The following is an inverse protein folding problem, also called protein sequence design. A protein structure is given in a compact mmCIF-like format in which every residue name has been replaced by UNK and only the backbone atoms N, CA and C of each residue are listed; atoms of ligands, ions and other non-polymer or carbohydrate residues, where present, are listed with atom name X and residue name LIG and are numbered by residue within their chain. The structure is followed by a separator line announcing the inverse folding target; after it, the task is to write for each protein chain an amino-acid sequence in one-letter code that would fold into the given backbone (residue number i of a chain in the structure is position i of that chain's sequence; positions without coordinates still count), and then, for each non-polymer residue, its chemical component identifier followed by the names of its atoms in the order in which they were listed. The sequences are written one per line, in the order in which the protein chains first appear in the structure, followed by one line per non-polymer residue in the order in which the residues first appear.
data_IF_365938649325
#
_entry.id   IF_365938649325
#
_cell.length_a   1.000
_cell.length_b   1.000
_cell.length_c   1.000
_cell.angle_alpha   90.00
_cell.angle_beta   90.00
_cell.angle_gamma   90.00
#
_symmetry.space_group_name_H-M   'P 1'
#
loop_
_entity.id
_entity.type
_entity.pdbx_description
1 polymer ?
#
# COMPACT_ATOMS: atom_id res chain seq x y z
N UNK A 1 5.01 -3.68 43.41
CA UNK A 1 5.03 -2.36 42.65
C UNK A 1 4.27 -2.40 41.42
N UNK A 2 3.22 -2.44 41.29
CA UNK A 2 2.55 -1.77 39.65
C UNK A 2 3.38 -0.65 38.92
N UNK A 3 4.34 -1.06 38.28
CA UNK A 3 4.46 0.12 37.03
C UNK A 3 3.24 -0.21 35.86
N UNK A 4 2.48 1.03 36.40
CA UNK A 4 1.08 0.93 34.99
C UNK A 4 2.06 2.10 33.97
N UNK A 5 2.55 1.06 33.03
CA UNK A 5 3.03 1.62 32.08
C UNK A 5 2.28 2.86 31.79
N UNK A 6 2.69 4.17 31.10
CA UNK A 6 1.89 5.25 30.81
C UNK A 6 1.19 4.96 29.25
N UNK A 7 0.15 5.08 29.28
CA UNK A 7 -0.65 5.06 28.01
C UNK A 7 0.28 5.39 26.91
N UNK A 8 0.27 4.11 25.44
CA UNK A 8 1.14 4.82 24.65
C UNK A 8 0.38 5.55 23.55
N UNK A 9 0.87 6.84 23.91
CA UNK A 9 0.63 7.96 22.55
C UNK A 9 0.33 7.06 21.12
N UNK A 10 -1.14 7.91 21.27
CA UNK A 10 -1.94 7.42 19.54
C UNK A 10 -0.77 7.56 18.67
N UNK A 11 -0.53 6.44 17.44
CA UNK A 11 0.80 6.64 16.50
C UNK A 11 -0.16 7.92 15.55
N UNK A 12 0.77 8.85 15.20
CA UNK A 12 0.16 9.50 13.93
C UNK A 12 -0.22 8.98 12.66
N UNK A 13 -1.79 9.08 12.38
CA UNK A 13 -1.93 8.85 11.00
C UNK A 13 -1.32 8.90 9.87
N UNK A 14 -1.06 8.34 8.97
CA UNK A 14 -0.54 8.89 7.70
C UNK A 14 -1.55 9.57 7.30
N UNK A 15 -1.06 10.33 6.70
CA UNK A 15 -2.12 11.39 5.87
C UNK A 15 -2.79 10.66 4.84
N UNK A 16 -3.62 10.59 4.31
CA UNK A 16 -4.13 10.24 2.87
C UNK A 16 -4.00 11.35 1.71
N UNK A 17 -3.27 10.59 1.21
CA UNK A 17 -2.22 11.33 -0.45
C UNK A 17 -3.19 11.08 -1.65
N UNK A 18 -3.32 11.55 -2.20
CA UNK A 18 -4.25 11.66 -3.31
C UNK A 18 -3.18 12.25 -4.36
N UNK A 19 -3.07 11.32 -5.41
CA UNK A 19 -2.18 11.52 -7.36
C UNK A 19 -3.14 11.27 -7.95
N UNK A 20 -3.97 11.97 -8.37
CA UNK A 20 -5.17 12.23 -9.56
C UNK A 20 -4.44 11.36 -10.59
N UNK A 21 -3.46 11.58 -11.44
CA UNK A 21 -2.59 11.03 -12.46
C UNK A 21 -2.25 9.32 -12.09
N UNK A 22 -2.03 9.18 -10.88
CA UNK A 22 -1.84 7.69 -10.61
C UNK A 22 -2.65 6.64 -11.46
N UNK A 23 -4.20 7.11 -11.02
CA UNK A 23 -5.30 6.02 -11.27
C UNK A 23 -5.71 6.79 -12.63
N UNK A 24 -5.01 7.27 -13.76
CA UNK A 24 -5.09 7.47 -15.02
C UNK A 24 -4.33 6.79 -16.09
N UNK A 25 -3.75 5.83 -15.05
CA UNK A 25 -2.80 4.91 -15.63
C UNK A 25 -3.65 3.51 -16.14
N UNK A 26 -4.33 3.85 -17.79
CA UNK A 26 -5.11 3.27 -18.61
C UNK A 26 -4.66 1.54 -18.98
N UNK A 27 -4.56 0.54 -18.48
CA UNK A 27 -4.76 -0.61 -19.69
C UNK A 27 -4.99 -0.93 -20.75
N UNK A 28 -4.84 -1.28 -21.89
CA UNK A 28 -5.58 -1.53 -22.56
C UNK A 28 -7.09 -2.10 -22.37
N UNK A 29 -8.19 -2.23 -23.61
CA UNK A 29 -9.30 -2.71 -23.33
C UNK A 29 -9.40 -3.92 -22.87
N UNK A 30 -8.71 -5.12 -23.46
CA UNK A 30 -8.19 -6.60 -22.75
C UNK A 30 -7.92 -6.02 -21.45
N UNK A 31 -6.70 -5.25 -20.74
CA UNK A 31 -6.64 -5.08 -19.51
C UNK A 31 -8.03 -4.67 -18.89
N UNK A 32 -8.18 -3.63 -19.13
CA UNK A 32 -9.70 -3.22 -18.49
C UNK A 32 -10.61 -3.92 -17.97
N UNK A 33 -10.97 -5.03 -19.23
CA UNK A 33 -11.94 -6.15 -19.06
C UNK A 33 -12.07 -7.52 -18.10
N UNK A 34 -10.52 -7.70 -17.56
CA UNK A 34 -10.44 -8.59 -16.63
C UNK A 34 -11.02 -8.40 -15.70
N UNK A 35 -11.77 -9.36 -15.07
CA UNK A 35 -13.05 -9.82 -13.73
C UNK A 35 -11.70 -9.36 -12.40
N UNK A 36 -11.86 -8.26 -11.86
CA UNK A 36 -11.12 -8.44 -10.48
C UNK A 36 -10.36 -9.94 -9.77
N UNK A 37 -11.84 -10.59 -9.71
CA UNK A 37 -11.54 -12.09 -9.08
C UNK A 37 -10.46 -13.12 -9.99
N UNK A 38 -10.05 -12.84 -11.10
CA UNK A 38 -8.89 -13.16 -11.56
C UNK A 38 -8.10 -12.62 -11.95
N UNK A 39 -7.98 -11.41 -11.33
CA UNK A 39 -6.76 -10.72 -11.45
C UNK A 39 -5.43 -10.93 -10.64
N UNK A 40 -4.13 -10.76 -11.91
CA UNK A 40 -2.91 -10.88 -11.25
C UNK A 40 -2.49 -9.57 -11.00
N UNK A 41 -2.16 -9.76 -8.99
CA UNK A 41 -2.18 -8.58 -8.15
C UNK A 41 -0.71 -9.32 -7.75
N UNK A 42 -0.05 -7.81 -7.69
CA UNK A 42 0.98 -7.69 -6.13
C UNK A 42 0.66 -6.37 -5.35
N UNK A 43 0.07 -7.29 -4.46
CA UNK A 43 -0.29 -6.63 -2.81
C UNK A 43 0.90 -5.96 -1.95
N UNK A 44 1.40 -5.16 -1.62
CA UNK A 44 2.47 -4.14 -1.14
C UNK A 44 2.12 -3.04 0.23
N UNK A 45 3.46 -3.35 1.03
CA UNK A 45 3.46 -2.36 1.75
C UNK A 45 4.95 -1.53 1.71
N UNK A 46 5.23 -0.49 2.10
CA UNK A 46 6.26 0.19 2.72
C UNK A 46 6.64 0.62 4.28
N UNK A 47 7.82 0.29 4.68
CA UNK A 47 8.00 1.36 5.57
C UNK A 47 8.68 2.50 5.79
N UNK A 48 9.07 3.42 6.09
CA UNK A 48 9.91 4.70 5.70
C UNK A 48 10.49 5.44 7.05
N UNK A 49 11.64 6.27 6.72
CA UNK A 49 11.89 7.21 7.56
C UNK A 49 10.86 7.74 8.35
N UNK A 50 9.69 8.44 7.58
CA UNK A 50 9.25 9.52 7.82
C UNK A 50 7.80 9.65 6.52
N UNK A 51 7.00 10.47 6.73
CA UNK A 51 5.73 10.93 5.89
C UNK A 51 6.16 12.12 4.84
N UNK A 52 7.07 12.42 4.69
CA UNK A 52 7.37 13.43 3.55
C UNK A 52 8.63 12.54 2.54
N UNK A 53 8.25 11.92 1.59
CA UNK A 53 9.15 11.38 0.74
C UNK A 53 9.57 12.47 -0.48
N UNK A 54 8.91 13.98 -0.35
CA UNK A 54 10.33 14.80 -1.10
C UNK A 54 10.57 15.64 -0.32
N UNK A 55 10.21 15.37 0.78
CA UNK A 55 11.20 16.30 2.02
C UNK A 55 12.74 15.54 2.74
N UNK A 56 13.30 14.44 1.80
CA UNK A 56 14.55 13.77 2.00
C UNK A 56 13.74 12.27 3.24
N UNK A 57 12.88 11.89 2.64
CA UNK A 57 12.67 10.24 3.55
C UNK A 57 12.68 9.67 2.42
N UNK A 58 13.00 8.13 3.28
CA UNK A 58 13.32 7.21 2.38
C UNK A 58 12.66 6.05 3.09
N UNK A 59 12.51 5.00 1.88
CA UNK A 59 12.14 3.63 2.22
C UNK A 59 13.21 2.73 3.06
N UNK A 60 12.58 1.49 3.63
CA UNK A 60 13.42 1.40 4.63
C UNK A 60 12.61 -0.34 4.62
N UNK A 61 11.70 -0.63 4.40
CA UNK A 61 11.47 -2.22 4.20
C UNK A 61 10.42 -2.13 2.78
N UNK A 62 10.45 -2.73 2.24
CA UNK A 62 9.01 -3.97 0.66
C UNK A 62 8.85 -4.30 1.58
N UNK A 63 7.62 -5.03 1.53
CA UNK A 63 6.69 -5.86 1.60
C UNK A 63 6.07 -6.58 0.73
N UNK A 64 5.71 -7.46 0.32
CA UNK A 64 4.37 -8.07 -0.85
C UNK A 64 4.13 -9.39 -0.84
N UNK A 65 2.86 -10.05 -1.40
CA UNK A 65 2.52 -10.80 -1.49
C UNK A 65 1.79 -10.85 -2.97
N UNK A 66 1.80 -12.27 -3.94
CA UNK A 66 1.36 -12.06 -4.99
C UNK A 66 -0.37 -12.75 -4.57
N UNK A 67 -0.84 -12.25 -5.57
CA UNK A 67 -2.70 -13.07 -5.59
C UNK A 67 -2.74 -12.86 -7.20
N UNK A 68 -3.24 -14.03 -7.47
CA UNK A 68 -3.52 -14.93 -8.72
C UNK A 68 -5.26 -15.65 -8.23
N UNK A 69 -6.20 -15.22 -9.60
CA UNK A 69 -7.76 -16.02 -9.31
C UNK A 69 -8.17 -15.68 -7.88
N UNK A 70 -7.94 -14.99 -7.15
CA UNK A 70 -8.82 -14.82 -6.04
C UNK A 70 -8.07 -15.53 -4.55
N UNK A 71 -6.87 -15.73 -4.72
CA UNK A 71 -6.13 -16.28 -4.15
C UNK A 71 -4.61 -15.64 -3.42
N UNK A 72 -4.12 -15.94 -2.65
CA UNK A 72 -2.86 -15.63 -2.17
C UNK A 72 -1.93 -16.61 -2.61
N UNK A 73 -1.21 -16.32 -3.39
CA UNK A 73 -0.05 -17.42 -4.36
C UNK A 73 0.70 -17.91 -2.75
N UNK A 74 0.80 -18.81 -1.94
CA UNK A 74 1.74 -19.10 -0.91
C UNK A 74 3.34 -19.33 -1.48
N UNK A 75 3.70 -18.87 -0.29
CA UNK A 75 5.34 -18.65 -0.95
C UNK A 75 5.96 -17.87 -2.33
N UNK A 76 4.80 -17.32 -2.44
CA UNK A 76 5.39 -16.04 -3.60
C UNK A 76 5.22 -14.57 -2.95
N UNK A 77 6.30 -14.13 -2.26
CA UNK A 77 6.47 -13.44 -1.07
C UNK A 77 7.87 -12.62 -1.20
N UNK A 78 7.77 -10.91 -1.16
CA UNK A 78 9.07 -10.38 -1.23
C UNK A 78 9.08 -9.49 0.13
N UNK A 79 10.02 -9.34 0.37
CA UNK A 79 10.56 -8.86 2.09
C UNK A 79 12.17 -8.99 2.16
N UNK A 80 12.52 -7.25 2.12
CA UNK A 80 13.72 -6.59 1.86
C UNK A 80 13.70 -5.24 3.32
N UNK A 81 14.56 -5.82 3.58
CA UNK A 81 14.93 -4.20 4.24
C UNK A 81 15.61 -3.54 3.61
N UNK A 82 15.96 -1.90 3.65
CA UNK A 82 16.72 -1.19 2.70
C UNK A 82 17.29 -0.32 3.71
N UNK A 83 19.01 0.04 3.51
CA UNK A 83 19.48 0.83 4.31
C UNK A 83 19.42 2.23 3.41
N UNK A 84 18.40 3.18 4.33
CA UNK A 84 17.89 4.36 4.02
C UNK A 84 19.25 5.56 3.45
N UNK A 85 20.52 5.38 3.83
CA UNK A 85 21.93 5.38 3.91
C UNK A 85 21.81 7.24 4.90
N UNK A 86 20.94 7.03 6.30
CA UNK A 86 20.19 7.98 7.03
C UNK A 86 20.19 7.69 8.02
N UNK A 87 20.20 8.29 9.10
CA UNK A 87 19.60 7.80 10.43
C UNK A 87 18.18 7.40 10.58
N UNK A 88 17.50 6.62 10.91
CA UNK A 88 15.89 6.39 11.12
C UNK A 88 15.66 7.40 12.49
N UNK A 89 14.46 8.16 12.59
CA UNK A 89 13.93 9.08 13.78
C UNK A 89 13.68 8.03 14.24
N UNK A 90 13.80 8.51 15.27
CA UNK A 90 12.88 7.42 16.97
C UNK A 90 11.66 8.05 16.44
N UNK A 91 10.52 8.21 16.54
CA UNK A 91 9.06 8.37 16.01
C UNK A 91 8.61 7.22 14.82
N UNK A 92 9.97 6.97 13.77
CA UNK A 92 9.52 6.03 13.20
C UNK A 92 9.44 4.55 13.44
N UNK A 93 11.16 4.31 14.08
CA UNK A 93 11.05 3.50 14.60
C UNK A 93 10.09 2.91 16.16
N UNK A 94 9.64 3.92 16.48
CA UNK A 94 8.01 3.76 17.52
C UNK A 94 6.92 2.75 16.44
N UNK A 95 7.17 3.38 15.82
CA UNK A 95 5.81 3.25 14.55
C UNK A 95 6.23 1.30 14.15
N UNK A 96 7.08 1.41 13.93
CA UNK A 96 7.89 0.12 12.57
C UNK A 96 8.42 -1.37 13.13
N UNK A 97 9.50 -0.26 14.62
CA UNK A 97 10.72 -1.08 15.30
C UNK A 97 12.13 -1.28 14.68
N UNK A 98 11.74 -0.77 13.38
CA UNK A 98 13.12 -0.86 11.94
C UNK A 98 14.39 -0.06 12.36
N UNK A 99 15.22 -0.53 12.91
CA UNK A 99 16.29 0.40 13.98
C UNK A 99 17.59 0.72 12.74
N UNK A 100 18.63 1.45 12.76
CA UNK A 100 19.85 1.35 12.13
C UNK A 100 20.49 0.53 12.65
N UNK A 101 20.84 -0.37 13.18
CA UNK A 101 21.40 -1.50 13.61
C UNK A 101 20.37 -2.75 12.54
N UNK A 102 19.40 -2.62 12.21
CA UNK A 102 18.64 -3.60 11.32
C UNK A 102 19.25 -3.51 10.16
N UNK A 103 19.24 -2.25 9.53
CA UNK A 103 19.64 -1.80 8.16
C UNK A 103 21.01 -2.05 7.64
N UNK A 104 21.59 -1.69 9.05
CA UNK A 104 23.19 -1.68 8.76
C UNK A 104 23.66 -2.93 7.67
N UNK A 105 24.73 -2.55 7.08
CA UNK A 105 24.67 -4.06 6.02
C UNK A 105 24.00 -4.01 4.98
N UNK A 106 22.77 -3.64 4.83
CA UNK A 106 21.46 -4.25 3.71
C UNK A 106 21.70 -3.48 3.08
N UNK A 107 21.80 -3.49 1.47
CA UNK A 107 21.53 -2.53 0.40
C UNK A 107 20.73 -1.49 0.01
N UNK A 108 20.86 -0.52 -0.46
CA UNK A 108 20.34 0.84 -0.63
C UNK A 108 18.65 0.27 -1.74
N UNK A 109 18.11 1.19 -1.55
CA UNK A 109 16.98 1.51 -2.68
C UNK A 109 17.31 1.35 -3.91
N UNK A 110 18.47 1.77 -4.64
CA UNK A 110 19.33 1.59 -6.20
C UNK A 110 19.14 0.37 -6.33
N UNK A 111 19.86 -0.55 -5.26
CA UNK A 111 19.96 -2.11 -5.58
C UNK A 111 18.38 -3.44 -5.55
N UNK A 112 17.20 -2.52 -4.27
CA UNK A 112 16.14 -3.44 -3.83
C UNK A 112 15.14 -3.03 -4.81
N UNK A 113 15.17 -1.53 -5.24
CA UNK A 113 13.83 -1.28 -6.56
C UNK A 113 13.93 -2.11 -7.63
N UNK A 114 15.04 -2.70 -8.68
CA UNK A 114 15.58 -3.78 -9.70
C UNK A 114 14.68 -4.61 -9.01
N UNK A 115 15.26 -5.53 -7.84
CA UNK A 115 14.35 -6.68 -7.46
C UNK A 115 12.98 -6.49 -7.88
N UNK A 116 12.57 -5.73 -6.52
CA UNK A 116 11.10 -5.36 -6.59
C UNK A 116 9.97 -5.24 -7.82
N UNK A 117 10.87 -4.37 -8.77
CA UNK A 117 10.20 -4.40 -9.97
C UNK A 117 10.12 -5.84 -10.89
N UNK A 118 11.26 -6.36 -10.82
CA UNK A 118 10.65 -7.91 -11.62
C UNK A 118 9.97 -8.48 -10.79
N UNK A 119 9.54 -8.91 -9.54
CA UNK A 119 8.62 -9.56 -8.65
C UNK A 119 7.08 -8.80 -9.40
N UNK A 120 6.84 -7.56 -9.47
CA UNK A 120 5.78 -7.00 -9.80
C UNK A 120 5.40 -7.63 -11.21
N UNK A 121 6.41 -7.55 -12.40
CA UNK A 121 6.23 -8.03 -13.53
C UNK A 121 5.30 -6.85 -13.72
N UNK A 122 3.97 -7.32 -14.79
CA UNK A 122 3.07 -6.61 -14.91
C UNK A 122 1.60 -6.51 -14.30
N UNK A 123 1.49 -6.92 -13.33
CA UNK A 123 0.59 -7.16 -12.43
C UNK A 123 0.28 -5.95 -11.83
N UNK A 124 -1.06 -5.68 -11.93
CA UNK A 124 -1.87 -5.03 -10.98
C UNK A 124 -0.91 -4.73 -9.42
N UNK A 125 -0.63 -3.02 -9.50
CA UNK A 125 -0.44 -3.20 -7.80
C UNK A 125 -1.59 -2.66 -6.76
N UNK A 126 -1.45 -3.20 -5.55
CA UNK A 126 -2.69 -3.00 -4.90
C UNK A 126 -1.80 -2.53 -3.17
N UNK A 127 -2.45 -1.53 -2.89
CA UNK A 127 -1.68 -1.03 -1.48
C UNK A 127 -2.73 -0.24 -0.77
N UNK A 128 -2.90 0.49 0.64
CA UNK A 128 -3.37 0.92 1.02
C UNK A 128 -2.68 2.04 1.31
N UNK A 129 -3.76 3.53 0.87
CA UNK A 129 -2.86 5.14 0.55
C UNK A 129 -2.24 5.09 -0.39
N UNK A 130 -1.87 3.96 -1.43
CA UNK A 130 -1.24 3.75 -2.36
C UNK A 130 -0.31 4.79 -3.13
N UNK A 131 -0.99 5.93 -2.99
CA UNK A 131 -0.38 7.02 -3.35
C UNK A 131 0.84 7.65 -2.32
N UNK A 132 0.74 7.35 -1.43
CA UNK A 132 2.50 7.41 -0.35
C UNK A 132 3.14 6.41 -1.04
N UNK A 133 3.17 5.23 -0.95
CA UNK A 133 3.96 4.13 -1.39
C UNK A 133 4.69 4.58 -2.39
N UNK A 134 3.84 4.96 -3.66
CA UNK A 134 3.92 5.23 -5.09
C UNK A 134 4.83 6.50 -5.13
N UNK A 135 4.66 6.94 -4.30
CA UNK A 135 5.54 8.85 -4.14
C UNK A 135 6.64 8.14 -4.26
N UNK A 136 7.34 7.40 -2.95
CA UNK A 136 8.31 6.90 -2.63
C UNK A 136 9.54 6.38 -3.83
N UNK A 137 8.25 5.18 -4.30
CA UNK A 137 9.14 4.87 -5.48
C UNK A 137 9.34 5.19 -7.08
N UNK A 138 8.66 6.96 -7.34
CA UNK A 138 8.65 7.43 -7.96
C UNK A 138 10.12 8.21 -8.07
N UNK A 139 10.34 8.45 -6.96
CA UNK A 139 11.40 9.73 -6.66
C UNK A 139 12.66 9.23 -6.54
N UNK A 140 13.05 7.80 -6.79
CA UNK A 140 14.05 6.59 -6.89
C UNK A 140 14.08 6.32 -8.32
N UNK A 141 13.43 7.05 -8.90
CA UNK A 141 13.35 5.71 -10.50
C UNK A 141 14.79 6.49 -11.12
N UNK A 142 15.41 7.66 -10.62
CA UNK A 142 16.43 8.08 -11.39
C UNK A 142 18.32 6.78 -11.07
N UNK A 143 17.89 6.98 -9.58
CA UNK A 143 18.88 6.42 -8.98
C UNK A 143 19.18 4.92 -9.18
N UNK A 144 17.75 4.11 -8.84
CA UNK A 144 17.61 2.77 -9.41
C UNK A 144 17.15 2.12 -10.93
N UNK A 145 17.10 2.89 -11.60
CA UNK A 145 17.30 2.82 -12.90
C UNK A 145 15.90 1.97 -13.76
N UNK A 146 14.60 1.99 -12.61
CA UNK A 146 13.49 1.22 -12.83
C UNK A 146 12.28 1.90 -12.75
N UNK A 147 11.31 1.91 -13.28
CA UNK A 147 9.74 2.68 -13.08
C UNK A 147 8.99 1.95 -12.67
N UNK A 148 7.68 2.05 -12.39
CA UNK A 148 6.18 1.50 -11.91
C UNK A 148 5.63 1.79 -12.67
N UNK A 149 5.02 1.48 -14.06
CA UNK A 149 3.76 2.25 -14.24
C UNK A 149 2.62 1.45 -14.67
N UNK A 150 2.39 0.11 -13.94
CA UNK A 150 1.67 -0.81 -13.75
C UNK A 150 -0.37 -0.45 -13.52
N UNK A 151 -0.97 -0.73 -13.52
CA UNK A 151 -2.29 -0.06 -12.88
C UNK A 151 -2.54 -0.14 -11.69
N UNK A 152 -2.57 0.69 -10.91
CA UNK A 152 -2.57 0.57 -9.36
C UNK A 152 -3.94 1.07 -8.53
N UNK A 153 -4.65 -0.07 -7.63
CA UNK A 153 -5.42 0.34 -7.27
C UNK A 153 -5.40 0.48 -5.66
N UNK A 154 -6.22 1.19 -4.87
CA UNK A 154 -5.83 1.80 -3.35
C UNK A 154 -7.31 1.04 -2.48
N UNK A 155 -7.16 0.24 -1.50
CA UNK A 155 -7.37 -0.12 -0.55
C UNK A 155 -8.44 0.73 0.02
N UNK A 156 -7.67 2.10 0.18
CA UNK A 156 -8.40 2.73 1.09
C UNK A 156 -9.66 3.41 0.15
N UNK A 157 -9.58 3.82 -1.08
CA UNK A 157 -10.14 4.59 -1.97
C UNK A 157 -11.39 3.55 -2.08
N UNK A 158 -11.26 2.11 -2.35
CA UNK A 158 -12.25 1.06 -2.60
C UNK A 158 -12.97 1.13 -1.39
N UNK A 159 -12.18 1.22 -0.15
CA UNK A 159 -12.88 1.38 0.97
C UNK A 159 -14.25 2.37 1.63
N UNK A 160 -13.72 3.79 0.54
CA UNK A 160 -14.53 4.74 0.52
C UNK A 160 -15.58 4.86 -0.35
N UNK A 161 -15.24 4.10 -1.26
CA UNK A 161 -16.41 3.48 -2.18
C UNK A 161 -17.61 2.65 -1.48
N UNK A 162 -17.14 1.24 -0.69
CA UNK A 162 -18.36 0.57 -0.18
C UNK A 162 -18.66 1.07 0.91
N UNK A 163 -17.96 1.81 2.06
CA UNK A 163 -18.32 2.06 3.05
C UNK A 163 -18.26 3.85 3.13
N UNK A 164 -19.44 4.07 1.88
CA UNK A 164 -19.29 5.73 2.60
C UNK A 164 -19.63 6.65 3.76
N UNK A 165 -20.45 6.16 4.43
CA UNK A 165 -20.68 6.93 5.76
C UNK A 165 -19.76 6.83 7.00
N UNK A 166 -18.61 6.05 6.40
CA UNK A 166 -17.87 5.68 7.48
C UNK A 166 -16.77 7.17 7.60
N UNK A 167 -16.42 7.44 8.43
CA UNK A 167 -15.30 8.28 8.52
C UNK A 167 -13.72 7.70 8.40
N UNK A 168 -13.54 6.63 9.05
CA UNK A 168 -12.15 5.87 9.01
C UNK A 168 -12.14 4.69 7.85
N UNK A 169 -11.27 5.09 7.51
CA UNK A 169 -10.59 4.23 6.19
C UNK A 169 -9.28 3.94 6.42
N UNK A 170 -8.88 3.61 7.63
CA UNK A 170 -7.74 3.22 8.09
C UNK A 170 -7.49 2.01 7.78
N UNK A 171 -6.18 1.24 7.39
CA UNK A 171 -6.00 -0.75 7.52
C UNK A 171 -6.81 -1.09 8.91
N UNK A 172 -6.52 -0.42 9.68
CA UNK A 172 -7.67 -1.22 11.28
C UNK A 172 -8.63 -0.91 10.84
N UNK A 173 -9.44 -0.02 10.35
CA UNK A 173 -10.89 0.31 10.34
C UNK A 173 -10.99 -0.87 9.42
N UNK A 174 -10.85 -0.86 8.25
CA UNK A 174 -11.27 -1.38 7.02
C UNK A 174 -11.05 -3.28 8.00
N UNK A 175 -10.10 -3.60 8.11
CA UNK A 175 -9.54 -4.75 8.33
C UNK A 175 -11.24 -5.41 9.38
N UNK A 176 -11.64 -4.37 10.59
CA UNK A 176 -12.46 -4.61 11.72
C UNK A 176 -13.83 -4.41 10.56
N UNK A 177 -14.47 -3.91 9.58
CA UNK A 177 -15.32 -3.57 9.02
C UNK A 177 -15.66 -5.45 8.39
N UNK A 178 -14.36 -6.06 7.95
CA UNK A 178 -14.71 -6.93 6.88
C UNK A 178 -13.98 -8.15 7.92
N UNK A 179 -14.17 -8.33 9.05
CA UNK A 179 -13.93 -9.33 9.97
C UNK A 179 -12.33 -9.92 9.48
N UNK A 180 -11.28 -9.21 9.36
CA UNK A 180 -10.24 -9.57 8.73
C UNK A 180 -9.24 -9.40 10.05
N UNK A 181 -8.54 -10.08 10.46
CA UNK A 181 -7.40 -10.11 12.02
C UNK A 181 -6.30 -9.30 10.98
N UNK A 182 -5.41 -8.64 11.82
CA UNK A 182 -4.17 -8.05 11.30
C UNK A 182 -3.31 -8.90 11.92
N UNK A 183 -2.12 -9.49 11.00
CA UNK A 183 -1.67 -10.01 11.36
C UNK A 183 0.42 -9.46 10.79
N UNK A 184 0.91 -9.76 11.85
CA UNK A 184 2.42 -9.16 11.54
C UNK A 184 2.42 -7.68 12.06
N UNK A 185 2.39 -7.55 13.66
CA UNK A 185 2.17 -6.10 13.53
C UNK A 185 3.47 -4.55 12.95
N UNK A 186 3.17 -4.12 12.00
CA UNK A 186 3.87 -2.97 11.70
C UNK A 186 5.28 -3.54 11.03
N UNK A 187 5.07 -4.89 10.37
CA UNK A 187 5.95 -5.34 9.22
C UNK A 187 5.19 -4.87 7.99
N UNK A 188 6.42 -4.60 7.07
CA UNK A 188 5.90 -4.15 5.26
C UNK A 188 5.46 -5.90 5.47
N UNK A 189 5.56 -6.85 5.33
CA UNK A 189 4.90 -8.31 4.86
C UNK A 189 4.08 -8.65 6.07
N UNK A 190 3.93 -8.36 6.99
CA UNK A 190 2.95 -8.14 7.43
C UNK A 190 1.16 -7.59 7.45
N UNK A 191 1.45 -6.24 6.82
CA UNK A 191 0.60 -4.90 6.21
C UNK A 191 -0.07 -5.51 5.17
N UNK A 192 1.29 -6.10 4.33
CA UNK A 192 0.79 -6.75 2.73
C UNK A 192 -0.55 -7.73 2.90
N UNK A 193 0.09 -9.09 3.33
CA UNK A 193 -0.90 -9.79 4.26
C UNK A 193 -1.82 -9.06 4.48
N UNK A 194 -2.55 -8.96 5.28
CA UNK A 194 -3.60 -8.08 5.29
C UNK A 194 -4.12 -7.04 4.72
N UNK A 195 -4.01 -6.14 3.78
CA UNK A 195 -3.79 -5.55 2.79
C UNK A 195 -4.14 -6.79 1.59
N UNK A 196 -3.73 -7.57 1.62
CA UNK A 196 -4.38 -9.02 0.50
C UNK A 196 -5.77 -9.65 1.04
N UNK A 197 -5.71 -9.54 2.22
CA UNK A 197 -6.51 -10.55 2.76
C UNK A 197 -8.32 -9.57 2.63
N UNK A 198 -8.17 -8.40 3.18
CA UNK A 198 -9.10 -7.10 2.90
C UNK A 198 -9.56 -6.96 1.68
N UNK A 199 -8.14 -7.14 0.45
CA UNK A 199 -8.77 -6.67 -1.00
C UNK A 199 -9.98 -7.91 -1.70
N UNK A 200 -9.09 -9.11 -1.10
CA UNK A 200 -9.74 -10.00 -1.61
C UNK A 200 -11.57 -10.01 -1.35
N UNK A 201 -11.57 -9.66 0.47
CA UNK A 201 -13.09 -9.66 0.95
C UNK A 201 -13.81 -8.77 0.42
N UNK A 202 -13.05 -7.55 -0.44
CA UNK A 202 -14.28 -6.56 -1.03
C UNK A 202 -14.36 -6.55 -2.16
N UNK A 203 -13.77 -7.99 -3.16
CA UNK A 203 -14.66 -8.20 -4.39
C UNK A 203 -15.95 -8.82 -4.57
N UNK A 204 -16.19 -9.42 -3.54
CA UNK A 204 -17.54 -10.24 -3.52
C UNK A 204 -18.72 -8.41 -3.56
N UNK A 205 -18.08 -7.59 -1.95
CA UNK A 205 -19.28 -6.22 -2.05
C UNK A 205 -19.21 -5.47 -3.10
N UNK A 206 -18.04 -5.35 -4.04
CA UNK A 206 -17.91 -4.25 -5.00
C UNK A 206 -18.74 -5.13 -6.07
N UNK A 207 -18.81 -6.78 -6.35
CA UNK A 207 -19.02 -7.20 -7.93
C UNK A 207 -20.49 -6.87 -7.48
N UNK A 208 -21.13 -6.27 -6.12
CA UNK A 208 -22.91 -6.74 -5.70
C UNK A 208 -22.80 -5.01 -6.26
N UNK A 209 -22.03 -3.75 -6.10
CA UNK A 209 -22.14 -2.67 -6.92
C UNK A 209 -21.53 -2.50 -7.64
N UNK A 210 -21.93 -3.37 -8.50
CA UNK A 210 -21.44 -3.24 -9.96
C UNK A 210 -20.08 -3.35 -10.56
N UNK A 211 -18.80 -2.98 -9.44
CA UNK A 211 -17.54 -3.11 -9.42
C UNK A 211 -17.21 -4.67 -10.32
N UNK A 212 -16.98 -4.42 -11.54
CA UNK A 212 -16.47 -6.01 -11.53
C UNK A 212 -15.21 -6.41 -11.93
N UNK A 213 -14.45 -5.30 -13.07
CA UNK A 213 -13.21 -5.64 -14.18
C UNK A 213 -12.18 -4.03 -13.17
N UNK A 214 -11.34 -4.48 -13.54
CA UNK A 214 -9.86 -3.90 -13.73
C UNK A 214 -10.60 -2.28 -13.59
N UNK A 215 -11.12 -2.10 -14.94
CA UNK A 215 -11.52 -1.09 -15.18
C UNK A 215 -12.76 -0.24 -14.32
N UNK A 216 -13.51 -0.99 -14.27
CA UNK A 216 -14.48 -0.56 -13.18
C UNK A 216 -13.44 -0.31 -11.70
N UNK A 217 -12.98 -0.70 -11.10
CA UNK A 217 -12.76 -0.19 -9.93
C UNK A 217 -11.22 1.02 -10.12
N UNK A 218 -10.67 1.00 -11.17
CA UNK A 218 -9.93 2.60 -11.73
C UNK A 218 -10.78 3.49 -11.87
N UNK A 219 -11.60 3.33 -12.54
CA UNK A 219 -13.25 4.22 -12.38
C UNK A 219 -13.68 4.91 -11.34
N UNK A 220 -14.39 3.93 -10.55
CA UNK A 220 -14.37 4.18 -9.15
C UNK A 220 -13.51 5.12 -8.13
N UNK A 221 -12.72 4.31 -8.48
CA UNK A 221 -11.08 5.09 -7.41
C UNK A 221 -10.52 6.86 -8.29
N UNK A 222 -11.20 6.97 -9.29
CA UNK A 222 -10.56 8.52 -9.84
C UNK A 222 -12.59 9.22 -9.71
N UNK A 223 -12.93 8.77 -9.36
CA UNK A 223 -14.38 9.56 -8.47
C UNK A 223 -14.22 9.87 -7.39
N UNK A 224 -13.47 8.66 -6.41
CA UNK A 224 -13.53 8.90 -5.25
C UNK A 224 -12.21 9.94 -4.42
N UNK A 225 -10.90 9.93 -5.51
CA UNK A 225 -9.82 11.30 -5.40
C UNK A 225 -10.62 12.16 -5.44
N UNK A 226 -11.63 12.74 -6.43
CA UNK A 226 -11.81 14.05 -7.03
C UNK A 226 -12.61 14.47 -5.82
N UNK A 227 -13.65 13.02 -4.67
CA UNK A 227 -14.57 13.75 -3.76
C UNK A 227 -13.60 13.83 -2.60
N UNK A 228 -13.04 12.86 -2.42
CA UNK A 228 -11.83 13.57 -1.24
C UNK A 228 -11.16 14.87 -0.95
N UNK A 229 -10.63 15.11 -2.39
CA UNK A 229 -9.94 16.17 -2.85
C UNK A 229 -10.80 17.26 -2.22
N UNK A 230 -11.81 17.49 -2.88
CA UNK A 230 -13.19 18.33 -2.82
C UNK A 230 -13.37 18.63 -1.16
N UNK A 231 -13.52 17.35 -0.47
CA UNK A 231 -13.85 17.47 0.98
C UNK A 231 -12.71 18.23 1.78
N UNK A 232 -11.83 17.93 1.25
CA UNK A 232 -10.38 18.11 2.28
C UNK A 232 -10.55 19.63 2.08
N UNK A 233 -11.20 20.56 1.17
CA UNK A 233 -10.48 22.14 1.23
C UNK A 233 -12.17 22.45 1.76
N UNK A 234 -12.52 22.15 2.76
CA UNK A 234 -13.48 22.57 3.78
C UNK A 234 -13.13 22.36 4.65
#
# INVERSE_FOLDING_TARGET
HDHEGAPAMPLPKRPEFYDFDLFKREPDRKGRDVPLKELRCVVFDTETTGLQPSAGDEIISIGAVRVTNGKIVRGETFERLINPGMKIPKPSIRFHGITDKDVKGKPDAATVLPQFRRFCGTAALVAHNAAFDMKFLELKEKVSGVNFTNPVLDILLLSAFLHDHADDHSLAATAERLGIEISGRHSALGDAMTEARIFLAMLGPLADRGVVTLGDALDVSRKQVKLRKMQARF
#
